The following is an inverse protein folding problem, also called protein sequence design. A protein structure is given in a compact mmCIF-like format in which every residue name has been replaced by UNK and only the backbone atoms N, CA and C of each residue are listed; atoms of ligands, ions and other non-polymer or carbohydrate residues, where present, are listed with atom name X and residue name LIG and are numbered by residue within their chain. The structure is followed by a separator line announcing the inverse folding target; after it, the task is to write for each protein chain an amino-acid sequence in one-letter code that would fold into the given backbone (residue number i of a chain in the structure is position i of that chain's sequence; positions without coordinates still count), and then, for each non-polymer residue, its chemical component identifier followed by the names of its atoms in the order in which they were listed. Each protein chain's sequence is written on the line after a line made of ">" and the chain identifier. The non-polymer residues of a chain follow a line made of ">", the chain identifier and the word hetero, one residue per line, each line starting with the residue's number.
data_IF_405252574908
#
_entry.id   IF_405252574908
#
_cell.length_a   1.000
_cell.length_b   1.000
_cell.length_c   1.000
_cell.angle_alpha   90.00
_cell.angle_beta   90.00
_cell.angle_gamma   90.00
#
_symmetry.space_group_name_H-M   'P 1'
#
loop_
_entity.id
_entity.type
_entity.pdbx_description
1 polymer ?
#
# COMPACT_ATOMS: atom_id res chain seq x y z
N UNK A 1 38.87 54.86 -40.05
CA UNK A 1 39.87 54.99 -38.38
C UNK A 1 38.96 54.00 -37.71
N UNK A 2 39.53 52.92 -37.75
CA UNK A 2 40.51 52.53 -36.61
C UNK A 2 39.97 53.26 -35.18
N UNK A 3 40.13 52.51 -33.95
CA UNK A 3 40.36 52.74 -32.92
C UNK A 3 39.74 51.76 -31.58
N UNK A 4 39.66 50.35 -31.45
CA UNK A 4 39.33 49.98 -30.55
C UNK A 4 39.74 50.90 -29.21
N UNK A 5 39.11 51.04 -27.57
CA UNK A 5 39.27 50.36 -26.37
C UNK A 5 38.52 50.95 -25.05
N UNK A 6 38.20 49.63 -24.75
CA UNK A 6 37.89 49.47 -23.23
C UNK A 6 37.48 49.86 -22.74
N UNK A 7 36.31 49.32 -22.03
CA UNK A 7 36.58 49.44 -19.92
C UNK A 7 34.92 49.29 -19.12
N UNK A 8 34.65 48.20 -18.59
CA UNK A 8 34.54 47.72 -17.68
C UNK A 8 32.65 48.31 -17.02
N UNK A 9 31.69 47.56 -16.56
CA UNK A 9 30.79 47.02 -15.60
C UNK A 9 30.02 48.82 -14.71
N UNK A 10 28.82 48.38 -14.90
CA UNK A 10 27.95 48.17 -13.08
C UNK A 10 26.87 47.45 -13.69
N UNK A 11 27.32 45.32 -13.76
CA UNK A 11 25.97 45.35 -14.41
C UNK A 11 24.93 45.73 -13.24
N UNK A 12 23.76 46.03 -13.17
CA UNK A 12 22.60 45.93 -12.57
C UNK A 12 21.64 44.58 -11.99
N UNK A 13 22.50 43.74 -11.01
CA UNK A 13 22.18 42.12 -11.19
C UNK A 13 21.05 42.97 -10.35
N UNK A 14 19.61 42.07 -10.77
CA UNK A 14 18.46 41.89 -10.24
C UNK A 14 18.55 40.50 -9.29
N UNK A 15 18.80 40.87 -7.96
CA UNK A 15 18.82 39.63 -7.33
C UNK A 15 17.58 39.28 -7.52
N UNK A 16 17.35 37.73 -7.72
CA UNK A 16 16.17 36.79 -7.25
C UNK A 16 16.34 36.63 -5.88
N UNK A 17 15.19 36.59 -5.24
CA UNK A 17 15.24 36.11 -3.90
C UNK A 17 15.00 34.63 -4.19
N UNK A 18 16.10 33.82 -4.29
CA UNK A 18 15.95 32.43 -3.85
C UNK A 18 15.12 31.72 -2.63
N UNK A 19 14.10 31.65 -2.12
CA UNK A 19 13.66 31.32 -0.83
C UNK A 19 13.71 29.96 -0.98
N UNK A 20 14.94 29.67 -0.13
CA UNK A 20 14.98 28.51 0.66
C UNK A 20 14.33 27.97 1.44
N UNK A 21 13.13 27.10 1.47
CA UNK A 21 12.22 26.24 1.97
C UNK A 21 13.08 25.71 2.93
N UNK A 22 13.65 25.62 3.97
CA UNK A 22 13.91 24.52 4.87
C UNK A 22 12.95 23.98 5.42
N UNK A 23 13.00 22.65 4.67
CA UNK A 23 12.10 21.19 4.53
C UNK A 23 12.58 20.57 5.87
N UNK A 24 12.16 21.40 7.10
CA UNK A 24 12.36 20.55 7.93
C UNK A 24 11.72 18.90 7.71
N UNK A 25 13.46 17.89 8.00
CA UNK A 25 13.11 16.72 7.81
C UNK A 25 12.59 15.69 8.65
N UNK A 26 11.15 16.27 8.96
CA UNK A 26 10.57 15.41 9.66
C UNK A 26 9.10 14.84 9.27
N UNK A 27 9.28 14.11 8.84
CA UNK A 27 8.25 13.21 8.91
C UNK A 27 8.75 11.45 8.51
N UNK A 28 10.29 10.97 8.79
CA UNK A 28 10.85 9.72 8.97
C UNK A 28 9.79 9.78 10.19
N UNK A 29 8.76 8.93 9.99
CA UNK A 29 8.41 8.04 11.34
C UNK A 29 9.15 6.74 11.09
N UNK A 30 10.20 7.07 11.79
CA UNK A 30 10.86 5.45 12.22
C UNK A 30 9.95 4.59 12.47
N UNK A 31 9.79 3.53 11.16
CA UNK A 31 9.36 2.35 12.16
C UNK A 31 9.58 1.87 13.47
N UNK A 32 8.96 2.25 14.23
CA UNK A 32 9.09 1.51 16.08
C UNK A 32 8.81 0.24 15.76
N UNK A 33 9.12 -0.47 15.81
CA UNK A 33 8.70 -1.85 16.50
C UNK A 33 8.08 -1.82 17.53
N UNK A 34 6.78 -1.43 18.12
CA UNK A 34 5.84 -1.45 19.23
C UNK A 34 6.28 -2.61 20.26
N UNK A 35 7.32 -1.89 21.09
CA UNK A 35 7.82 -2.98 22.11
C UNK A 35 6.18 -3.15 23.07
N UNK A 36 6.22 -4.56 23.06
CA UNK A 36 4.77 -4.80 23.96
C UNK A 36 5.01 -4.70 25.39
N UNK A 37 3.73 -3.54 25.82
CA UNK A 37 3.50 -3.45 26.96
C UNK A 37 1.97 -4.45 27.10
N UNK A 38 2.17 -5.80 27.79
CA UNK A 38 1.20 -6.79 28.32
C UNK A 38 0.65 -6.04 29.40
N UNK A 39 -0.59 -5.29 29.07
CA UNK A 39 -1.70 -4.90 30.02
C UNK A 39 -2.70 -5.94 30.65
N UNK A 40 -2.39 -6.96 31.66
CA UNK A 40 -3.19 -8.15 31.68
C UNK A 40 -4.44 -7.77 32.36
N UNK A 41 -5.25 -8.15 31.58
CA UNK A 41 -6.40 -7.76 31.88
C UNK A 41 -7.29 -9.18 31.89
N UNK A 42 -7.35 -9.98 33.54
CA UNK A 42 -7.75 -11.36 33.69
C UNK A 42 -9.26 -10.80 33.60
N UNK A 43 -9.70 -12.37 33.14
CA UNK A 43 -11.09 -12.98 33.79
C UNK A 43 -11.95 -12.70 32.06
N UNK A 44 -12.24 -14.38 31.70
CA UNK A 44 -13.40 -14.35 31.10
C UNK A 44 -13.00 -15.65 29.12
N UNK A 45 -13.58 -16.45 29.30
CA UNK A 45 -12.97 -18.14 28.66
C UNK A 45 -13.75 -17.89 27.53
N UNK A 46 -12.33 -18.07 26.07
CA UNK A 46 -12.59 -18.47 24.95
C UNK A 46 -11.11 -18.39 24.00
N UNK A 47 -10.38 -18.74 24.94
CA UNK A 47 -8.70 -18.52 24.35
C UNK A 47 -8.80 -19.93 23.36
N UNK A 48 -9.56 -20.79 22.86
CA UNK A 48 -8.49 -22.04 21.82
C UNK A 48 -9.26 -21.76 20.61
N UNK A 49 -10.17 -20.96 20.57
CA UNK A 49 -10.84 -20.36 18.88
C UNK A 49 -10.26 -19.10 18.55
N UNK A 50 -9.89 -18.04 19.49
CA UNK A 50 -8.94 -16.95 19.34
C UNK A 50 -7.34 -17.52 18.51
N UNK A 51 -6.78 -18.41 20.04
CA UNK A 51 -5.58 -18.71 19.30
C UNK A 51 -4.92 -19.58 18.23
N UNK A 52 -5.94 -20.39 17.80
CA UNK A 52 -6.19 -21.05 16.89
C UNK A 52 -6.58 -20.29 15.71
N UNK A 53 -7.14 -19.23 15.85
CA UNK A 53 -7.50 -18.10 14.60
C UNK A 53 -5.74 -17.30 14.33
N UNK A 54 -5.68 -17.10 15.07
CA UNK A 54 -4.25 -16.15 15.49
C UNK A 54 -3.10 -16.48 14.57
N UNK A 55 -3.20 -17.99 15.99
CA UNK A 55 -2.16 -18.60 14.85
C UNK A 55 -2.19 -18.65 12.98
N UNK A 56 -3.40 -19.61 12.56
CA UNK A 56 -3.65 -19.61 11.25
C UNK A 56 -3.44 -18.34 10.16
N UNK A 57 -3.92 -17.20 10.93
CA UNK A 57 -3.93 -15.88 10.79
C UNK A 57 -2.28 -15.60 9.91
N UNK A 58 -1.57 -15.67 10.98
CA UNK A 58 0.28 -15.65 11.35
C UNK A 58 0.76 -16.89 10.26
N UNK A 59 1.05 -17.92 10.05
CA UNK A 59 0.77 -18.81 9.01
C UNK A 59 0.37 -18.03 7.96
N UNK A 60 -0.69 -18.22 7.73
CA UNK A 60 -1.34 -17.58 6.39
C UNK A 60 -0.53 -16.38 5.02
N UNK A 61 -0.40 -15.44 6.86
CA UNK A 61 0.41 -14.26 6.28
C UNK A 61 1.88 -14.49 5.77
N UNK A 62 2.55 -15.14 6.88
CA UNK A 62 3.77 -15.40 6.22
C UNK A 62 4.09 -16.34 5.03
N UNK A 63 3.14 -17.73 4.65
CA UNK A 63 3.04 -17.79 3.77
C UNK A 63 2.68 -17.29 2.21
N UNK A 64 2.01 -16.11 2.09
CA UNK A 64 1.56 -15.56 1.43
C UNK A 64 3.19 -13.91 1.08
N UNK A 65 3.41 -13.93 2.22
CA UNK A 65 4.56 -12.68 2.15
C UNK A 65 5.54 -13.54 1.70
N UNK A 66 6.20 -14.61 1.78
CA UNK A 66 7.16 -15.59 1.40
C UNK A 66 7.01 -15.59 0.08
N UNK A 67 5.75 -16.46 -0.61
CA UNK A 67 5.08 -16.79 -2.04
C UNK A 67 5.63 -15.40 -2.89
N UNK A 68 5.18 -14.23 -2.48
CA UNK A 68 4.95 -12.94 -3.03
C UNK A 68 6.15 -12.18 -3.00
N UNK A 69 7.01 -12.95 -2.41
CA UNK A 69 8.58 -12.80 -2.29
C UNK A 69 9.53 -13.30 -3.47
N UNK A 70 8.97 -14.36 -3.62
CA UNK A 70 9.36 -15.57 -5.22
C UNK A 70 9.00 -14.64 -6.09
N UNK A 71 7.74 -14.77 -6.24
CA UNK A 71 7.05 -14.04 -7.47
C UNK A 71 7.91 -13.01 -7.74
N UNK A 72 8.16 -12.03 -6.85
CA UNK A 72 9.27 -10.61 -7.20
C UNK A 72 10.37 -10.82 -7.68
N UNK A 73 10.71 -11.88 -7.49
CA UNK A 73 12.16 -12.17 -7.35
C UNK A 73 12.20 -12.94 -9.05
N UNK A 74 11.34 -13.72 -9.26
CA UNK A 74 10.77 -14.51 -10.21
C UNK A 74 10.63 -13.35 -11.48
N UNK A 75 9.92 -12.03 -11.32
CA UNK A 75 9.77 -11.38 -12.46
C UNK A 75 11.18 -10.63 -12.51
N UNK A 76 11.77 -10.36 -11.37
CA UNK A 76 13.26 -9.60 -11.62
C UNK A 76 14.09 -10.69 -12.27
N UNK A 77 13.95 -11.32 -11.89
CA UNK A 77 15.01 -12.84 -13.43
C UNK A 77 14.20 -12.93 -14.58
N UNK A 78 13.35 -12.52 -14.86
CA UNK A 78 12.71 -12.04 -16.56
C UNK A 78 13.41 -11.11 -17.08
N UNK A 79 13.72 -10.20 -16.42
CA UNK A 79 14.01 -8.70 -16.81
C UNK A 79 15.66 -9.12 -16.94
N UNK A 80 15.97 -9.84 -16.68
CA UNK A 80 17.67 -9.66 -16.20
C UNK A 80 18.78 -9.76 -15.38
N UNK A 81 17.92 -9.12 -14.15
CA UNK A 81 17.77 -8.68 -13.05
C UNK A 81 18.80 -10.09 -12.29
N UNK A 82 20.43 -9.38 -11.87
CA UNK A 82 21.16 -10.67 -10.86
C UNK A 82 20.25 -10.87 -9.77
N UNK A 83 20.79 -12.16 -9.13
CA UNK A 83 20.64 -12.02 -7.97
C UNK A 83 21.16 -10.76 -6.56
N UNK A 84 22.27 -10.12 -6.81
CA UNK A 84 23.09 -9.40 -6.39
C UNK A 84 21.40 -7.93 -6.32
N UNK A 85 20.97 -7.85 -7.63
CA UNK A 85 20.75 -6.38 -8.13
C UNK A 85 19.85 -6.63 -7.51
N UNK A 86 18.53 -8.13 -7.55
CA UNK A 86 17.49 -8.19 -6.79
C UNK A 86 17.40 -7.97 -5.00
N UNK A 87 18.67 -8.94 -4.68
CA UNK A 87 18.97 -8.71 -3.40
C UNK A 87 18.95 -7.10 -2.68
N UNK A 88 19.61 -5.92 -3.76
CA UNK A 88 19.83 -4.79 -3.32
C UNK A 88 18.67 -4.05 -3.56
N UNK A 89 17.58 -4.08 -4.16
CA UNK A 89 16.43 -3.43 -4.58
C UNK A 89 15.33 -4.08 -3.47
N UNK A 90 15.64 -5.50 -2.89
CA UNK A 90 14.56 -5.63 -1.43
C UNK A 90 15.41 -4.88 -0.43
N UNK A 91 16.70 -5.14 -0.06
CA UNK A 91 17.39 -4.73 1.11
C UNK A 91 16.95 -3.14 1.09
N UNK A 92 17.17 -2.31 0.08
CA UNK A 92 17.17 -0.69 0.14
C UNK A 92 15.72 -0.16 0.65
N UNK A 93 14.50 -1.21 0.74
CA UNK A 93 13.24 -0.70 1.40
C UNK A 93 12.55 -1.72 2.19
N UNK A 94 13.76 -2.50 3.12
CA UNK A 94 13.07 -3.65 4.09
C UNK A 94 11.44 -3.80 5.04
N UNK A 95 11.55 -2.38 5.37
CA UNK A 95 9.98 -1.94 5.74
C UNK A 95 8.78 -1.60 4.93
N UNK A 96 8.76 -1.35 3.93
CA UNK A 96 8.17 -1.07 3.14
C UNK A 96 7.73 -1.94 2.30
N UNK A 97 8.78 -3.61 1.66
CA UNK A 97 9.44 -4.54 1.19
C UNK A 97 7.93 -5.79 2.03
N UNK A 98 8.35 -5.57 3.18
CA UNK A 98 7.26 -6.49 3.84
C UNK A 98 5.59 -6.60 3.60
N UNK A 99 5.67 -5.17 4.38
CA UNK A 99 4.40 -4.85 3.46
C UNK A 99 3.56 -5.28 1.89
N UNK A 100 4.63 -4.90 0.99
CA UNK A 100 4.95 -4.94 -0.60
C UNK A 100 4.24 -6.89 -0.68
N UNK A 101 5.31 -7.59 -0.03
CA UNK A 101 5.28 -8.55 -0.33
C UNK A 101 4.28 -9.57 -0.16
N UNK A 102 3.47 -9.16 1.52
CA UNK A 102 2.04 -9.67 1.52
C UNK A 102 1.01 -9.60 0.51
N UNK A 103 1.17 -8.40 -0.17
CA UNK A 103 -0.10 -7.79 -0.98
C UNK A 103 0.36 -8.78 -2.45
N UNK A 104 1.51 -8.87 -2.92
CA UNK A 104 1.63 -9.91 -3.65
C UNK A 104 1.70 -11.45 -3.85
N UNK A 105 1.78 -11.20 -2.47
CA UNK A 105 1.23 -12.69 -2.46
C UNK A 105 -0.60 -13.24 -2.41
N UNK A 106 -0.79 -11.90 -1.69
CA UNK A 106 -2.55 -12.23 -2.22
C UNK A 106 -2.82 -12.27 -3.34
N UNK A 107 -1.85 -11.25 -4.22
CA UNK A 107 -2.37 -10.83 -5.89
C UNK A 107 -2.18 -12.53 -6.13
N UNK A 108 -0.81 -12.77 -6.11
CA UNK A 108 -0.68 -14.71 -6.11
C UNK A 108 -1.66 -15.49 -6.29
N UNK A 109 -1.79 -15.59 -5.10
CA UNK A 109 -3.06 -16.59 -4.99
C UNK A 109 -4.85 -15.64 -5.44
N UNK A 110 -4.94 -14.74 -6.06
CA UNK A 110 -6.12 -14.30 -7.05
C UNK A 110 -5.88 -14.71 -8.12
N UNK A 111 -4.49 -14.18 -8.70
CA UNK A 111 -3.83 -14.69 -10.32
C UNK A 111 -4.44 -16.27 -10.38
N UNK A 112 -3.62 -17.02 -9.52
CA UNK A 112 -3.25 -18.95 -9.48
C UNK A 112 -5.40 -19.54 -9.21
N UNK A 113 -6.04 -18.72 -8.34
CA UNK A 113 -7.44 -19.08 -7.90
C UNK A 113 -8.52 -19.09 -10.06
N UNK A 114 -7.87 -17.75 -10.46
CA UNK A 114 -7.75 -17.19 -12.20
C UNK A 114 -7.85 -18.39 -13.23
N UNK A 115 -7.23 -19.53 -12.46
CA UNK A 115 -6.42 -20.40 -13.56
C UNK A 115 -5.02 -19.76 -14.58
N UNK A 116 -4.46 -19.22 -14.27
CA UNK A 116 -3.55 -18.60 -14.46
C UNK A 116 -1.88 -18.34 -13.93
N UNK A 117 -0.64 -18.79 -14.56
CA UNK A 117 0.50 -18.52 -14.28
C UNK A 117 0.92 -17.30 -13.70
N UNK A 118 2.49 -17.65 -13.31
CA UNK A 118 3.32 -16.06 -13.50
C UNK A 118 3.65 -15.77 -14.85
N UNK A 119 4.29 -16.89 -15.53
CA UNK A 119 4.15 -16.81 -16.90
C UNK A 119 3.17 -15.24 -17.72
N UNK A 120 2.18 -16.00 -17.59
CA UNK A 120 0.89 -15.02 -18.01
C UNK A 120 0.70 -13.96 -17.83
N UNK A 121 1.42 -13.70 -16.49
CA UNK A 121 1.74 -12.08 -16.02
C UNK A 121 2.07 -11.49 -17.26
N UNK A 122 3.63 -12.10 -18.07
CA UNK A 122 4.26 -11.44 -18.85
C UNK A 122 3.62 -11.23 -20.38
N UNK A 123 2.82 -11.26 -20.37
CA UNK A 123 1.45 -11.67 -21.66
C UNK A 123 0.85 -10.45 -21.79
N UNK A 124 0.74 -10.28 -20.23
CA UNK A 124 -0.61 -8.93 -20.04
C UNK A 124 -0.64 -7.97 -20.68
N UNK A 125 -1.68 -7.57 -21.53
CA UNK A 125 -1.20 -6.18 -22.26
C UNK A 125 -1.90 -5.09 -21.36
N UNK A 126 -2.73 -4.44 -20.91
CA UNK A 126 -3.87 -4.34 -20.05
C UNK A 126 -3.66 -4.47 -18.48
N UNK A 127 -2.51 -3.78 -18.22
CA UNK A 127 -1.90 -4.05 -16.13
C UNK A 127 -3.48 -3.08 -15.59
N UNK A 128 -4.09 -2.06 -15.97
CA UNK A 128 -5.05 -1.38 -15.10
C UNK A 128 -6.00 -2.49 -15.03
N UNK A 129 -6.67 -3.20 -15.83
CA UNK A 129 -7.76 -3.99 -15.97
C UNK A 129 -7.66 -5.23 -14.86
N UNK A 130 -6.22 -5.75 -15.15
CA UNK A 130 -5.55 -6.87 -14.10
C UNK A 130 -5.76 -6.59 -12.72
N UNK A 131 -5.32 -4.98 -12.19
CA UNK A 131 -5.39 -4.56 -11.05
C UNK A 131 -6.37 -3.65 -10.61
N UNK A 132 -7.53 -3.45 -11.54
CA UNK A 132 -8.94 -3.18 -11.12
C UNK A 132 -9.72 -4.49 -10.62
N UNK A 133 -9.50 -5.19 -11.33
CA UNK A 133 -10.13 -6.74 -10.96
C UNK A 133 -9.81 -7.64 -9.76
N UNK A 134 -8.91 -7.28 -9.65
CA UNK A 134 -8.09 -7.59 -8.35
C UNK A 134 -7.91 -6.75 -6.96
N UNK A 135 -8.41 -5.37 -7.15
CA UNK A 135 -8.86 -4.30 -6.26
C UNK A 135 -10.57 -4.96 -5.92
N UNK A 136 -11.26 -4.89 -6.93
CA UNK A 136 -12.49 -5.09 -6.59
C UNK A 136 -12.92 -6.42 -5.86
N UNK A 137 -12.07 -7.39 -5.93
CA UNK A 137 -12.42 -8.87 -5.23
C UNK A 137 -11.75 -8.64 -3.95
N UNK A 138 -10.89 -7.59 -3.81
CA UNK A 138 -10.16 -7.49 -2.29
C UNK A 138 -11.13 -6.00 -1.78
N UNK A 139 -12.04 -5.37 -2.02
CA UNK A 139 -12.96 -4.51 -1.40
C UNK A 139 -13.94 -5.80 -1.09
N UNK A 140 -14.31 -6.65 -1.91
CA UNK A 140 -15.65 -7.37 -1.43
C UNK A 140 -15.31 -8.44 -0.13
N UNK A 141 -13.95 -8.82 0.33
CA UNK A 141 -13.23 -9.64 0.97
C UNK A 141 -12.96 -8.41 2.31
N UNK A 142 -12.24 -7.29 2.04
CA UNK A 142 -11.94 -6.17 2.83
C UNK A 142 -11.74 -4.88 2.50
N UNK A 143 -13.14 -4.34 3.08
CA UNK A 143 -13.51 -3.03 2.53
C UNK A 143 -12.42 -1.90 3.50
N UNK A 144 -11.17 -2.04 3.35
CA UNK A 144 -10.13 -0.52 3.83
C UNK A 144 -9.34 0.07 2.88
N UNK A 145 -10.25 1.35 2.72
CA UNK A 145 -9.12 1.99 1.13
C UNK A 145 -7.77 1.52 1.99
N UNK A 146 -7.11 1.47 3.17
CA UNK A 146 -5.68 1.52 2.93
C UNK A 146 -4.81 0.29 2.23
N UNK A 147 -5.83 -0.96 2.44
CA UNK A 147 -5.69 -2.42 1.77
C UNK A 147 -5.51 -1.89 0.30
N UNK A 148 -6.28 -1.23 -0.41
CA UNK A 148 -6.71 -1.00 -1.25
C UNK A 148 -5.81 -0.15 -2.32
N UNK A 149 -5.63 0.58 -1.30
CA UNK A 149 -4.03 1.26 -1.95
C UNK A 149 -2.47 0.69 -1.72
N UNK A 150 -2.38 -0.11 -0.78
CA UNK A 150 -1.43 -0.71 -0.34
C UNK A 150 -1.04 -1.96 -1.75
N UNK A 151 -2.60 -2.85 -1.92
CA UNK A 151 -2.63 -3.28 -3.49
C UNK A 151 -1.99 -2.79 -4.79
N UNK A 152 -2.66 -1.44 -4.87
CA UNK A 152 -2.78 -1.06 -6.08
C UNK A 152 -1.18 -0.62 -6.03
N UNK A 153 -0.31 -0.21 -5.34
CA UNK A 153 0.88 0.13 -5.00
C UNK A 153 1.71 -0.77 -5.33
N UNK A 154 1.86 -2.10 -4.22
CA UNK A 154 2.16 -3.22 -5.02
C UNK A 154 2.20 -4.45 -6.23
N UNK A 155 1.15 -4.01 -6.62
CA UNK A 155 0.96 -4.75 -8.01
C UNK A 155 1.47 -3.76 -9.33
N UNK A 156 1.04 -2.69 -8.96
CA UNK A 156 1.48 -1.68 -10.23
C UNK A 156 3.04 -1.72 -9.85
N UNK A 157 4.12 -2.09 -8.80
CA UNK A 157 5.21 -1.81 -8.79
C UNK A 157 6.04 -3.19 -9.91
N UNK A 158 4.96 -4.75 -9.87
CA UNK A 158 5.24 -5.57 -10.54
C UNK A 158 5.18 -4.84 -11.94
N UNK A 159 3.95 -4.43 -12.35
CA UNK A 159 4.01 -3.88 -13.86
C UNK A 159 5.08 -2.72 -14.02
N UNK A 160 5.05 -2.13 -13.34
CA UNK A 160 6.55 -1.38 -13.44
C UNK A 160 7.62 -2.26 -13.51
N UNK A 161 8.36 -2.84 -13.17
CA UNK A 161 9.30 -4.22 -13.26
C UNK A 161 9.90 -4.35 -14.93
N UNK A 162 8.08 -4.92 -15.11
CA UNK A 162 8.28 -5.01 -16.56
C UNK A 162 7.39 -4.26 -17.39
N UNK A 163 8.11 -3.07 -17.19
CA UNK A 163 8.45 -1.66 -18.16
C UNK A 163 7.05 -0.79 -18.55
N UNK A 164 6.24 -1.41 -17.78
CA UNK A 164 4.57 -0.52 -17.92
C UNK A 164 4.48 0.67 -17.50
N UNK A 165 4.17 1.86 -18.41
CA UNK A 165 4.14 2.83 -17.81
C UNK A 165 3.37 3.30 -16.82
N UNK A 166 3.37 4.12 -15.55
CA UNK A 166 2.53 4.63 -14.20
C UNK A 166 1.06 4.66 -14.86
N UNK A 167 0.72 5.65 -16.61
CA UNK A 167 -0.04 6.43 -16.78
C UNK A 167 -1.24 5.03 -17.31
N UNK A 168 -0.54 3.90 -18.08
CA UNK A 168 -1.24 2.67 -18.51
C UNK A 168 -1.67 1.50 -16.91
N UNK A 169 -0.95 2.23 -16.28
CA UNK A 169 -0.97 1.26 -14.98
C UNK A 169 -2.15 2.05 -14.08
N UNK A 170 -2.26 3.07 -14.36
CA UNK A 170 -3.17 4.37 -13.25
C UNK A 170 -4.15 4.99 -13.48
N UNK A 171 -5.12 4.05 -14.73
CA UNK A 171 -5.59 4.65 -15.62
C UNK A 171 -7.44 5.07 -15.37
N UNK A 172 -8.09 4.87 -15.91
CA UNK A 172 -9.05 6.03 -15.53
C UNK A 172 -10.29 4.98 -14.49
N UNK A 173 -10.57 3.53 -15.34
CA UNK A 173 -11.21 3.02 -14.46
C UNK A 173 -10.66 2.46 -12.75
N UNK A 174 -9.86 2.22 -12.76
CA UNK A 174 -8.55 1.95 -11.57
C UNK A 174 -9.12 3.35 -10.54
N UNK A 175 -8.67 4.42 -10.99
CA UNK A 175 -9.36 5.69 -10.51
C UNK A 175 -10.48 5.85 -9.63
N UNK A 176 -11.47 5.29 -10.40
CA UNK A 176 -13.26 5.00 -10.33
C UNK A 176 -13.19 4.10 -9.06
N UNK A 177 -12.65 2.84 -9.30
CA UNK A 177 -12.69 1.74 -8.25
C UNK A 177 -12.25 2.85 -6.87
N UNK A 178 -10.83 3.26 -6.83
CA UNK A 178 -10.20 3.70 -5.72
C UNK A 178 -10.96 4.41 -5.24
N UNK A 179 -11.73 5.89 -5.73
CA UNK A 179 -12.59 6.73 -5.32
C UNK A 179 -13.76 6.38 -4.36
N UNK A 180 -14.62 5.23 -5.24
CA UNK A 180 -15.95 4.84 -4.37
C UNK A 180 -15.36 3.91 -3.12
N UNK A 181 -14.14 3.31 -3.02
CA UNK A 181 -13.51 3.03 -1.54
C UNK A 181 -13.60 3.52 -0.78
N UNK A 182 -13.14 4.87 -0.67
CA UNK A 182 -12.91 6.34 -0.18
C UNK A 182 -14.56 6.79 0.06
N UNK A 183 -15.22 6.62 -0.68
CA UNK A 183 -16.65 7.10 -0.32
C UNK A 183 -17.48 6.61 0.75
N UNK A 184 -17.73 5.22 0.03
CA UNK A 184 -18.08 3.92 0.93
C UNK A 184 -17.87 3.62 2.34
N UNK A 185 -16.83 4.10 2.83
CA UNK A 185 -16.27 3.97 4.04
C UNK A 185 -16.80 4.51 4.77
N UNK A 186 -16.55 6.13 4.73
CA UNK A 186 -17.38 7.38 5.33
C UNK A 186 -19.21 7.39 5.30
N UNK A 187 -19.99 6.49 4.63
CA UNK A 187 -21.17 6.01 4.76
C UNK A 187 -21.20 5.17 6.00
N UNK A 188 -20.23 3.79 6.26
CA UNK A 188 -20.43 3.10 7.27
C UNK A 188 -19.96 3.77 8.70
N UNK A 189 -18.74 4.16 8.27
CA UNK A 189 -18.45 5.13 9.51
C UNK A 189 -19.28 5.89 10.60
N UNK A 190 -19.98 6.70 9.58
CA UNK A 190 -21.06 7.53 9.94
C UNK A 190 -22.42 6.73 10.32
N UNK A 191 -22.77 5.41 9.90
CA UNK A 191 -23.50 4.57 10.38
C UNK A 191 -23.40 4.12 11.88
N UNK A 192 -22.05 3.52 11.79
CA UNK A 192 -21.31 3.06 13.36
C UNK A 192 -21.79 4.11 14.28
N UNK A 193 -21.31 5.44 14.04
CA UNK A 193 -21.80 6.80 14.87
C UNK A 193 -22.67 6.80 15.68
N UNK A 194 -23.50 6.62 14.32
CA UNK A 194 -24.98 7.12 14.94
C UNK A 194 -26.10 5.65 15.70
N UNK A 195 -25.55 4.21 15.60
CA UNK A 195 -25.85 3.32 16.47
C UNK A 195 -25.49 3.62 17.65
N UNK A 196 -24.41 4.44 18.00
CA UNK A 196 -23.63 4.75 19.64
C UNK A 196 -24.62 5.75 20.20
N UNK A 197 -25.10 6.36 19.77
CA UNK A 197 -25.87 7.54 20.37
C UNK A 197 -27.44 7.55 20.81
N UNK A 198 -27.76 5.87 20.46
CA UNK A 198 -28.98 5.07 20.89
C UNK A 198 -28.68 4.51 22.21
N UNK A 199 -28.63 5.04 23.71
CA UNK A 199 -29.26 4.59 24.62
C UNK A 199 -30.20 5.50 25.66
N UNK A 200 -31.08 5.27 25.50
CA UNK A 200 -32.03 5.48 26.50
C UNK A 200 -31.52 4.90 28.30
N UNK A 201 -31.10 5.90 28.97
CA UNK A 201 -30.57 5.59 30.39
C UNK A 201 -32.50 5.83 30.67
N UNK A 202 -33.20 5.57 31.93
CA UNK A 202 -34.12 6.58 32.39
C UNK A 202 -35.34 5.96 32.11
N UNK A 203 -36.61 5.56 32.73
CA UNK A 203 -36.65 4.94 34.26
C UNK A 203 -38.58 4.04 33.91
N UNK A 204 -38.64 3.44 34.76
CA UNK A 204 -39.62 3.36 36.02
C UNK A 204 -39.77 2.53 36.71
N UNK A 205 -39.72 2.50 38.19
CA UNK A 205 -40.38 1.89 38.91
C UNK A 205 -41.87 1.49 38.97
N UNK A 206 -42.22 0.83 39.38
CA UNK A 206 -43.83 0.24 39.73
C UNK A 206 -44.12 -1.22 39.89
N UNK A 207 -43.62 -1.54 41.64
CA UNK A 207 -44.32 -2.25 42.28
C UNK A 207 -45.59 -2.11 42.11
N UNK A 208 -46.92 -2.71 42.21
CA UNK A 208 -47.28 -3.54 43.40
C UNK A 208 -48.12 -4.72 42.83
#
# INVERSE_FOLDING_TARGET
>A
QRGECCSIDHSAKLAIPIMVAKSDGAINQLCQPGKKRRRAITRGQDEESQKASSSRRVTHSSVRSDGGEESFKWILSKRQFTDDATKQVIDGRHCIWSRRRQRIGEFDEFWTKSGKSWEDLTTVKDPETVISNFIAQQISVHATNANSNACRTAVGMLFRIQGFHEERINGFALKQIMKKTSCNYKEEEKGRTNLQVRNPSEAHTGKS
#
